data_IF_714358276969
#
_entry.id   IF_714358276969
#
_cell.length_a   1.000
_cell.length_b   1.000
_cell.length_c   1.000
_cell.angle_alpha   90.00
_cell.angle_beta   90.00
_cell.angle_gamma   90.00
#
_symmetry.space_group_name_H-M   'P 1'
#
loop_
_entity.id
_entity.type
_entity.pdbx_description
1 polymer ?
#
# COMPACT_ATOMS: atom_id res chain seq x y z
N UNK A 1 8.42 11.83 -24.11
CA UNK A 1 8.44 12.77 -22.43
C UNK A 1 7.42 12.23 -21.87
N UNK A 2 7.60 11.39 -20.86
CA UNK A 2 6.15 10.60 -19.93
C UNK A 2 4.92 11.87 -19.93
N UNK A 3 4.32 11.38 -20.71
CA UNK A 3 2.68 12.08 -20.27
C UNK A 3 1.56 11.20 -19.81
N UNK A 4 1.04 11.40 -18.65
CA UNK A 4 0.07 10.69 -18.54
C UNK A 4 -1.20 10.26 -19.74
N UNK A 5 -1.39 9.34 -19.83
CA UNK A 5 -2.61 8.81 -21.06
C UNK A 5 -3.69 8.73 -20.36
N UNK A 6 -4.68 9.02 -21.07
CA UNK A 6 -6.32 9.24 -20.93
C UNK A 6 -6.40 8.19 -20.17
N UNK A 7 -5.98 6.66 -20.16
CA UNK A 7 -6.62 5.87 -19.40
C UNK A 7 -6.36 6.00 -17.80
N UNK A 8 -4.83 6.10 -17.72
CA UNK A 8 -4.25 6.47 -16.61
C UNK A 8 -4.96 7.88 -15.61
N UNK A 9 -5.25 9.25 -16.52
CA UNK A 9 -5.85 9.94 -15.86
C UNK A 9 -7.46 9.57 -15.86
N UNK A 10 -8.23 8.78 -16.36
CA UNK A 10 -9.65 7.87 -15.90
C UNK A 10 -9.79 7.05 -14.81
N UNK A 11 -8.40 6.13 -14.76
CA UNK A 11 -8.50 5.49 -14.13
C UNK A 11 -8.44 6.20 -12.43
N UNK A 12 -7.81 7.11 -12.40
CA UNK A 12 -7.60 7.93 -11.20
C UNK A 12 -8.38 8.66 -10.39
N UNK A 13 -9.30 9.32 -12.10
CA UNK A 13 -10.48 10.46 -11.63
C UNK A 13 -11.27 9.31 -11.01
N UNK A 14 -11.55 8.07 -11.35
CA UNK A 14 -12.81 7.34 -10.90
C UNK A 14 -12.62 6.98 -9.78
N UNK A 15 -11.49 6.90 -9.12
CA UNK A 15 -10.94 5.81 -7.68
C UNK A 15 -10.70 6.99 -6.66
N UNK A 16 -10.30 8.20 -7.27
CA UNK A 16 -9.42 9.36 -6.18
C UNK A 16 -11.10 10.51 -6.14
N UNK A 17 -11.46 10.53 -7.65
CA UNK A 17 -12.66 11.48 -7.67
C UNK A 17 -11.67 13.11 -7.63
N UNK A 18 -10.73 13.07 -8.13
CA UNK A 18 -10.08 14.48 -8.21
C UNK A 18 -10.55 14.78 -9.53
N UNK A 19 -10.00 16.00 -10.22
CA UNK A 19 -10.27 16.45 -11.41
C UNK A 19 -8.72 16.21 -12.13
N UNK A 20 -8.92 16.23 -13.61
CA UNK A 20 -7.85 16.35 -14.39
C UNK A 20 -6.74 17.29 -14.59
N UNK A 21 -7.30 18.75 -13.65
CA UNK A 21 -6.46 19.74 -13.80
C UNK A 21 -5.35 19.13 -12.44
N UNK A 22 -5.90 18.84 -11.21
CA UNK A 22 -5.40 18.30 -10.19
C UNK A 22 -4.21 17.46 -10.42
N UNK A 23 -4.46 16.15 -10.83
CA UNK A 23 -3.82 15.40 -11.37
C UNK A 23 -2.68 15.62 -12.51
N UNK A 24 -2.76 16.61 -13.01
CA UNK A 24 -1.96 16.95 -14.27
C UNK A 24 -0.70 17.96 -13.51
N UNK A 25 -1.23 18.50 -12.43
CA UNK A 25 -0.67 19.25 -11.71
C UNK A 25 -0.02 18.46 -10.54
N UNK A 26 -0.28 17.43 -10.13
CA UNK A 26 0.64 16.45 -9.24
C UNK A 26 1.56 15.90 -10.43
N UNK A 27 1.50 15.29 -11.35
CA UNK A 27 1.96 14.71 -12.04
C UNK A 27 3.33 15.99 -12.71
N UNK A 28 3.18 17.30 -12.89
CA UNK A 28 4.02 18.12 -12.94
C UNK A 28 4.76 18.35 -12.14
N UNK A 29 4.07 18.51 -10.66
CA UNK A 29 5.23 19.33 -9.50
C UNK A 29 5.97 17.98 -9.46
N UNK A 30 5.69 16.91 -9.61
CA UNK A 30 6.54 15.64 -9.25
C UNK A 30 7.66 15.44 -9.98
N UNK A 31 7.23 15.99 -11.68
CA UNK A 31 8.34 15.65 -12.81
C UNK A 31 9.31 17.16 -12.62
N UNK A 32 8.95 17.90 -12.00
CA UNK A 32 10.07 19.10 -11.57
C UNK A 32 10.88 18.36 -10.25
N UNK A 33 10.25 17.99 -9.39
CA UNK A 33 11.02 17.10 -8.23
C UNK A 33 11.98 16.45 -8.74
N UNK A 34 11.55 15.74 -9.69
CA UNK A 34 12.70 14.26 -10.64
C UNK A 34 12.84 14.49 -11.97
N UNK A 35 13.94 14.97 -12.13
CA UNK A 35 14.50 16.02 -13.13
C UNK A 35 14.89 14.42 -14.21
N UNK A 36 15.33 13.72 -13.80
CA UNK A 36 15.89 12.61 -14.50
C UNK A 36 15.20 11.81 -15.55
N UNK A 37 14.07 11.80 -14.48
CA UNK A 37 12.76 10.49 -15.10
C UNK A 37 12.54 9.78 -14.50
N UNK A 38 13.71 9.16 -13.56
CA UNK A 38 14.15 7.96 -12.48
C UNK A 38 13.75 8.60 -10.80
N UNK A 39 12.63 8.09 -10.78
CA UNK A 39 12.51 8.03 -9.52
C UNK A 39 12.67 6.77 -8.74
N UNK A 40 14.01 7.37 -7.85
CA UNK A 40 14.48 6.55 -7.12
C UNK A 40 13.75 6.04 -5.49
N UNK A 41 14.04 5.04 -4.95
CA UNK A 41 13.00 4.71 -3.73
C UNK A 41 13.50 5.59 -2.74
N UNK A 42 14.84 6.24 -2.79
CA UNK A 42 15.09 7.43 -1.76
C UNK A 42 14.14 8.82 -2.30
N UNK A 43 13.61 9.10 -3.32
CA UNK A 43 12.86 10.38 -3.47
C UNK A 43 11.76 9.86 -3.44
N UNK A 44 11.12 8.76 -3.83
CA UNK A 44 9.82 8.24 -3.28
C UNK A 44 9.49 8.33 -1.71
N UNK A 45 10.51 7.97 -1.05
CA UNK A 45 10.58 8.00 0.60
C UNK A 45 10.40 10.23 0.63
N UNK A 46 11.31 10.50 0.65
CA UNK A 46 10.84 12.01 0.38
C UNK A 46 9.84 13.05 -0.07
N UNK A 47 8.95 12.25 -0.97
CA UNK A 47 7.98 12.75 -1.64
C UNK A 47 7.15 12.21 -0.94
N UNK A 48 6.96 10.59 -0.85
CA UNK A 48 5.80 10.69 0.17
C UNK A 48 6.14 11.46 1.81
N UNK A 49 6.97 11.52 1.99
CA UNK A 49 7.14 12.05 3.76
C UNK A 49 6.76 13.98 3.65
N UNK A 50 7.03 14.40 2.15
CA UNK A 50 6.91 16.27 1.82
C UNK A 50 5.45 16.42 1.72
N UNK A 51 4.78 15.67 0.91
CA UNK A 51 3.33 15.39 0.27
C UNK A 51 1.98 14.85 1.16
N UNK A 52 2.69 13.49 2.07
CA UNK A 52 1.71 13.26 2.80
C UNK A 52 1.62 13.62 4.39
N UNK A 53 0.20 14.07 4.64
CA UNK A 53 -0.26 14.28 6.28
C UNK A 53 0.29 13.20 7.19
N UNK A 54 1.32 12.14 6.93
CA UNK A 54 1.02 10.99 7.73
C UNK A 54 2.31 10.93 8.70
N UNK A 55 2.36 10.91 9.46
CA UNK A 55 3.63 10.81 10.47
C UNK A 55 4.81 9.54 10.63
N UNK A 56 5.24 9.73 9.53
CA UNK A 56 6.49 9.24 8.66
C UNK A 56 7.61 8.39 9.72
N UNK A 57 7.68 9.29 10.42
CA UNK A 57 8.56 8.33 11.16
C UNK A 57 8.71 6.90 12.08
N UNK A 58 7.90 6.71 12.11
CA UNK A 58 7.53 4.90 12.14
C UNK A 58 7.12 4.16 10.86
N UNK A 59 7.50 5.12 9.73
CA UNK A 59 7.08 4.10 8.29
C UNK A 59 8.43 4.13 7.30
N UNK A 60 9.18 4.41 7.77
CA UNK A 60 10.92 4.26 6.78
C UNK A 60 10.53 2.34 6.64
N UNK A 61 10.49 1.40 7.46
CA UNK A 61 10.54 0.08 6.76
C UNK A 61 8.88 -0.12 6.06
N UNK A 62 8.11 0.82 5.96
CA UNK A 62 6.97 0.30 5.61
C UNK A 62 7.18 0.91 4.01
N UNK A 63 8.28 1.80 4.20
CA UNK A 63 8.35 2.34 2.42
C UNK A 63 9.06 1.22 1.36
N UNK A 64 9.45 0.28 1.93
CA UNK A 64 9.80 -1.12 1.29
C UNK A 64 8.60 -1.59 0.90
N UNK A 65 7.39 -2.11 1.61
CA UNK A 65 6.36 -2.40 1.24
C UNK A 65 5.48 -1.80 0.30
N UNK A 66 5.70 -0.60 0.83
CA UNK A 66 4.79 0.34 -0.06
C UNK A 66 5.49 0.05 -1.55
N UNK A 67 7.08 0.25 -1.83
CA UNK A 67 7.56 0.81 -3.11
C UNK A 67 7.08 -0.98 -3.55
N UNK A 68 6.94 -2.03 -3.20
CA UNK A 68 6.51 -3.56 -4.17
C UNK A 68 5.24 -3.39 -3.85
N UNK A 69 4.16 -2.57 -3.59
CA UNK A 69 2.92 -2.39 -3.75
C UNK A 69 2.69 -1.75 -4.60
N UNK A 70 3.58 -0.69 -4.83
CA UNK A 70 3.68 0.47 -6.35
C UNK A 70 4.19 -0.34 -7.84
N UNK A 71 4.67 -1.14 -7.12
CA UNK A 71 5.66 -1.84 -8.43
C UNK A 71 4.32 -2.98 -9.44
N UNK A 72 3.76 -1.97 -10.48
CA UNK A 72 2.43 -2.82 -10.49
C UNK A 72 3.45 -4.13 -11.88
N UNK A 73 4.01 -3.66 -12.71
CA UNK A 73 4.78 -4.58 -13.53
C UNK A 73 5.70 -5.51 -13.16
N UNK A 74 6.05 -5.81 -11.70
CA UNK A 74 7.11 -6.90 -11.23
C UNK A 74 8.55 -6.75 -11.94
N UNK A 75 8.63 -5.08 -12.57
CA UNK A 75 10.20 -5.11 -13.25
C UNK A 75 11.25 -4.67 -11.70
N UNK A 76 10.79 -4.57 -10.68
CA UNK A 76 11.59 -4.47 -8.99
C UNK A 76 11.99 -2.73 -8.92
N UNK A 77 11.20 -2.22 -9.90
CA UNK A 77 11.39 -0.70 -10.06
C UNK A 77 9.86 0.23 -10.10
N UNK A 78 9.61 0.54 -9.56
CA UNK A 78 8.40 1.82 -9.63
C UNK A 78 8.77 3.17 -10.67
N UNK A 79 8.34 2.89 -11.10
CA UNK A 79 8.56 3.86 -12.67
C UNK A 79 7.62 5.23 -11.83
N UNK A 80 7.64 6.74 -13.31
CA UNK A 80 7.06 7.69 -12.32
C UNK A 80 5.55 7.24 -12.48
N UNK A 81 4.79 6.94 -13.64
CA UNK A 81 3.44 6.77 -13.32
C UNK A 81 3.13 5.55 -12.47
N UNK A 82 3.70 4.57 -12.45
CA UNK A 82 3.13 3.62 -10.90
C UNK A 82 3.10 4.33 -9.41
N UNK A 83 4.81 5.25 -9.61
CA UNK A 83 4.12 6.37 -8.24
C UNK A 83 3.38 7.30 -8.17
N UNK A 84 2.81 8.06 -9.12
CA UNK A 84 1.71 8.90 -9.36
C UNK A 84 0.16 7.75 -8.44
N UNK A 85 0.29 7.31 -9.30
CA UNK A 85 -0.94 5.97 -9.35
C UNK A 85 -0.88 5.93 -7.76
N UNK A 86 -0.06 5.02 -7.14
CA UNK A 86 0.08 4.49 -5.96
C UNK A 86 0.31 5.20 -4.88
N UNK A 87 0.56 6.64 -5.30
CA UNK A 87 0.38 7.81 -3.93
C UNK A 87 -0.95 8.45 -3.98
N UNK A 88 -1.24 8.97 -5.04
CA UNK A 88 -2.85 9.06 -5.16
C UNK A 88 -3.97 8.15 -4.55
N UNK A 89 -3.82 7.02 -4.85
CA UNK A 89 -4.94 6.02 -4.58
C UNK A 89 -4.46 5.85 -2.77
N UNK A 90 -3.48 5.87 -2.44
CA UNK A 90 -3.50 5.39 -0.83
C UNK A 90 -3.62 6.58 -0.05
N UNK A 91 -3.20 8.23 -0.99
CA UNK A 91 -3.79 9.05 -0.23
C UNK A 91 -5.16 9.86 -0.41
N UNK A 92 -5.62 9.44 -1.32
CA UNK A 92 -7.05 9.90 -1.90
C UNK A 92 -7.49 9.67 -2.48
N UNK A 93 -7.43 7.92 -2.37
CA UNK A 93 -8.51 7.01 -3.03
C UNK A 93 -9.78 6.29 -1.77
N UNK A 94 -10.83 5.75 -2.31
CA UNK A 94 -11.58 5.09 -1.15
C UNK A 94 -11.02 4.44 -0.29
N UNK A 95 -11.51 3.52 0.78
CA UNK A 95 -11.12 3.22 1.85
C UNK A 95 -10.68 1.47 1.10
N UNK A 96 -11.64 1.27 -0.11
CA UNK A 96 -11.99 0.10 -0.68
C UNK A 96 -10.22 0.22 -1.20
N UNK A 97 -10.17 0.77 -2.25
CA UNK A 97 -8.56 0.68 -3.02
C UNK A 97 -7.57 0.93 -2.32
N UNK A 98 -7.45 1.96 -1.02
CA UNK A 98 -6.91 1.57 0.77
C UNK A 98 -6.38 0.36 0.54
N UNK A 99 -7.97 -0.24 0.95
CA UNK A 99 -7.20 -1.94 1.63
C UNK A 99 -7.01 -2.85 0.74
N UNK A 100 -7.15 -2.61 -0.92
CA UNK A 100 -6.76 -3.36 -1.72
C UNK A 100 -5.01 -2.97 -1.81
N UNK A 101 -4.55 -2.19 -1.84
CA UNK A 101 -3.50 -1.90 -1.81
C UNK A 101 -2.64 -2.50 -0.39
N UNK A 102 -3.30 -2.37 0.42
CA UNK A 102 -3.03 -2.83 1.53
C UNK A 102 -3.09 -4.64 1.34
N UNK A 103 -4.08 -5.38 0.84
CA UNK A 103 -3.72 -6.39 0.55
C UNK A 103 -2.25 -6.84 -0.61
N UNK A 104 -2.38 -6.03 -1.31
CA UNK A 104 -0.98 -6.29 -2.52
C UNK A 104 0.25 -5.78 -1.84
N UNK A 105 0.36 -5.09 -0.53
CA UNK A 105 1.18 -5.23 0.36
C UNK A 105 2.14 -6.56 0.86
N UNK A 106 0.70 -6.95 0.79
CA UNK A 106 1.12 -8.58 1.85
C UNK A 106 1.34 -9.93 0.88
N UNK A 107 0.58 -9.79 -0.20
CA UNK A 107 0.52 -10.43 -1.55
C UNK A 107 1.62 -10.28 -2.11
N UNK A 108 2.84 -10.82 -1.43
CA UNK A 108 4.40 -10.51 -1.74
C UNK A 108 4.46 -11.67 -3.28
N UNK A 109 4.52 -12.80 -3.59
CA UNK A 109 4.51 -13.39 -4.54
C UNK A 109 3.28 -13.00 -5.59
N UNK A 110 2.22 -12.25 -5.31
CA UNK A 110 1.24 -11.78 -6.87
C UNK A 110 0.69 -13.45 -7.15
N UNK A 111 0.19 -14.35 -6.23
CA UNK A 111 -0.58 -15.31 -6.58
C UNK A 111 -2.30 -14.54 -6.61
N UNK A 112 -2.36 -13.69 -6.12
CA UNK A 112 -4.01 -13.08 -5.87
C UNK A 112 -4.76 -14.17 -4.12
N UNK A 113 -3.70 -14.39 -3.37
CA UNK A 113 -3.67 -14.96 -2.44
C UNK A 113 -2.81 -14.49 -1.32
N UNK A 114 -3.16 -14.81 0.18
CA UNK A 114 -2.32 -14.68 1.13
C UNK A 114 -2.23 -15.85 2.00
N UNK A 115 -0.74 -16.39 1.92
CA UNK A 115 -0.29 -17.54 2.26
C UNK A 115 0.54 -17.77 3.70
N UNK A 116 1.04 -18.48 4.29
CA UNK A 116 1.01 -18.54 5.62
C UNK A 116 2.41 -17.76 5.74
N UNK A 117 3.43 -18.18 4.78
CA UNK A 117 4.79 -17.12 4.92
C UNK A 117 4.72 -15.14 4.77
N UNK A 118 3.40 -15.20 3.88
CA UNK A 118 3.06 -13.87 3.85
C UNK A 118 2.15 -13.48 5.05
N UNK A 119 1.78 -14.24 5.96
CA UNK A 119 1.06 -14.23 7.47
C UNK A 119 1.86 -13.81 8.42
N UNK A 120 3.32 -14.56 8.50
CA UNK A 120 4.36 -14.20 8.94
C UNK A 120 5.25 -13.12 8.77
N UNK A 121 5.09 -12.27 7.75
CA UNK A 121 5.74 -10.94 7.30
C UNK A 121 4.79 -9.91 7.83
N UNK A 122 3.38 -10.13 7.45
CA UNK A 122 2.18 -9.18 8.34
C UNK A 122 2.61 -8.98 9.74
N UNK A 123 2.71 -10.47 10.40
CA UNK A 123 2.76 -10.18 12.03
C UNK A 123 4.45 -9.52 12.44
N UNK A 124 5.44 -9.68 11.39
CA UNK A 124 6.73 -8.52 11.70
C UNK A 124 6.56 -7.31 11.68
N UNK A 125 5.49 -7.49 10.67
CA UNK A 125 4.99 -5.45 10.44
C UNK A 125 4.11 -5.24 11.56
N UNK A 126 3.43 -6.04 12.03
CA UNK A 126 2.64 -5.05 13.42
C UNK A 126 3.50 -5.30 14.61
N UNK A 127 4.42 -6.34 14.15
CA UNK A 127 5.71 -6.43 16.13
C UNK A 127 6.21 -4.88 15.79
N UNK A 128 6.40 -4.55 15.02
CA UNK A 128 7.26 -3.15 14.92
C UNK A 128 6.58 -1.84 14.74
N UNK A 129 5.47 -1.77 14.39
CA UNK A 129 4.68 -0.55 14.29
C UNK A 129 4.07 -0.37 15.53
N UNK A 130 4.17 -1.84 16.83
CA UNK A 130 4.15 -1.55 17.93
C UNK A 130 5.14 -0.81 18.67
N UNK A 131 5.85 -0.66 18.33
CA UNK A 131 7.51 0.10 18.24
C UNK A 131 7.87 -0.85 19.23
N UNK A 132 8.04 -2.38 19.35
CA UNK A 132 9.25 -3.60 19.38
C UNK A 132 8.57 -3.42 21.39
N UNK A 133 7.88 -2.95 21.81
CA UNK A 133 7.01 -2.47 23.23
C UNK A 133 6.17 -3.77 23.41
N UNK A 134 5.64 -4.32 22.52
CA UNK A 134 5.22 -6.00 22.55
C UNK A 134 6.21 -6.90 22.89
N UNK A 135 5.65 -8.06 22.78
CA UNK A 135 6.03 -9.43 22.66
C UNK A 135 5.93 -9.78 21.25
N UNK A 136 6.85 -10.12 20.21
CA UNK A 136 6.75 -10.73 19.55
C UNK A 136 5.69 -11.78 19.10
N UNK A 137 5.29 -12.62 20.49
CA UNK A 137 4.28 -13.48 20.63
C UNK A 137 3.08 -12.98 20.13
N UNK A 138 2.78 -11.34 21.03
CA UNK A 138 1.96 -10.93 21.53
C UNK A 138 1.03 -10.66 20.00
N UNK A 139 1.67 -9.81 19.27
CA UNK A 139 1.41 -9.67 17.70
C UNK A 139 1.46 -10.69 16.47
N UNK A 140 2.07 -11.50 16.78
CA UNK A 140 1.74 -13.30 16.19
C UNK A 140 0.16 -13.62 16.47
N UNK A 141 -0.19 -13.56 18.37
CA UNK A 141 -1.63 -13.54 18.71
C UNK A 141 -2.50 -13.22 18.01
N UNK A 142 -1.96 -11.86 18.16
CA UNK A 142 -3.48 -10.81 17.53
C UNK A 142 -3.97 -11.18 16.21
N UNK A 143 -2.84 -11.37 15.54
CA UNK A 143 -2.69 -11.89 14.22
C UNK A 143 -3.57 -13.47 13.45
N UNK A 144 -3.23 -13.93 14.41
CA UNK A 144 -3.15 -15.86 14.18
C UNK A 144 -5.24 -15.33 14.70
N UNK A 145 -5.46 -14.75 15.69
CA UNK A 145 -6.99 -14.55 15.72
C UNK A 145 -7.60 -13.83 14.50
N UNK A 146 -7.09 -12.90 14.19
CA UNK A 146 -7.55 -11.84 12.73
C UNK A 146 -8.06 -12.79 11.80
N UNK A 147 -6.59 -13.95 11.37
CA UNK A 147 -6.71 -14.89 10.37
C UNK A 147 -7.46 -15.93 10.41
N UNK A 148 -7.55 -16.51 11.67
CA UNK A 148 -9.00 -17.51 12.03
C UNK A 148 -10.43 -16.81 11.96
N UNK A 149 -10.36 -15.40 11.64
CA UNK A 149 -11.51 -14.92 12.01
C UNK A 149 -11.94 -14.77 10.08
N UNK A 150 -10.65 -14.73 9.42
CA UNK A 150 -10.94 -14.77 7.92
C UNK A 150 -11.14 -15.99 7.19
N UNK A 151 -12.57 -15.77 6.35
CA UNK A 151 -12.70 -16.85 5.30
C UNK A 151 -11.52 -17.14 4.84
N UNK A 152 -10.79 -18.62 4.38
CA UNK A 152 -10.12 -19.27 3.96
C UNK A 152 -10.64 -19.86 2.39
N UNK A 153 -9.96 -20.07 1.51
CA UNK A 153 -10.73 -21.23 0.35
C UNK A 153 -10.30 -22.42 1.00
N UNK A 154 -10.29 -23.31 0.03
CA UNK A 154 -10.51 -24.93 0.17
C UNK A 154 -8.84 -25.37 0.56
N UNK A 155 -8.14 -24.39 0.14
CA UNK A 155 -6.76 -24.86 0.39
C UNK A 155 -6.35 -24.15 1.73
N UNK A 156 -6.80 -23.36 2.03
CA UNK A 156 -6.49 -22.41 3.40
C UNK A 156 -5.94 -20.99 3.40
N UNK A 157 -6.36 -20.58 1.81
CA UNK A 157 -5.34 -19.37 1.89
C UNK A 157 -6.55 -18.06 1.95
N UNK A 158 -6.10 -16.95 2.20
CA UNK A 158 -6.77 -15.86 2.39
C UNK A 158 -7.13 -15.34 1.25
N UNK A 159 -8.67 -14.86 -0.08
CA UNK A 159 -8.10 -14.19 -0.40
C UNK A 159 -8.39 -12.87 -0.45
N UNK A 160 -8.21 -12.29 -1.66
CA UNK A 160 -8.47 -10.75 -1.38
C UNK A 160 -9.89 -10.03 -0.89
N UNK A 161 -10.92 -10.63 -1.56
CA UNK A 161 -11.86 -10.07 -0.65
C UNK A 161 -12.42 -10.55 0.56
N UNK A 162 -11.73 -11.58 1.46
CA UNK A 162 -12.42 -11.90 2.62
C UNK A 162 -10.98 -11.07 3.22
N UNK A 163 -9.96 -10.76 2.73
CA UNK A 163 -8.89 -10.05 3.92
C UNK A 163 -9.65 -8.68 3.69
N UNK A 164 -10.18 -7.81 2.78
CA UNK A 164 -10.53 -6.66 2.65
C UNK A 164 -12.02 -6.62 3.87
N UNK A 165 -12.65 -7.72 3.32
CA UNK A 165 -13.37 -7.72 4.47
C UNK A 165 -13.73 -8.11 5.65
N UNK A 166 -12.62 -8.62 6.10
CA UNK A 166 -11.60 -8.95 7.27
C UNK A 166 -11.59 -7.35 8.22
N UNK A 167 -10.87 -6.59 7.27
CA UNK A 167 -10.33 -5.41 7.57
C UNK A 167 -11.45 -4.05 7.95
N UNK A 168 -12.19 -4.29 6.99
CA UNK A 168 -13.52 -3.41 7.22
C UNK A 168 -14.16 -3.30 8.38
N UNK A 169 -13.89 -5.04 9.01
CA UNK A 169 -14.88 -4.85 9.72
C UNK A 169 -14.17 -4.98 11.13
N UNK A 170 -12.86 -4.27 11.51
CA UNK A 170 -11.96 -4.16 12.70
C UNK A 170 -11.26 -3.19 12.51
N UNK A 171 -11.62 -1.89 12.96
CA UNK A 171 -10.80 -0.93 12.99
C UNK A 171 -9.46 -0.88 13.32
N UNK A 172 -9.23 -1.51 14.65
CA UNK A 172 -7.74 -1.46 15.08
C UNK A 172 -7.00 -2.53 14.54
N UNK A 173 -7.35 -3.69 13.21
CA UNK A 173 -6.69 -4.19 12.55
C UNK A 173 -6.39 -3.54 11.00
N UNK A 174 -7.62 -2.70 11.05
CA UNK A 174 -7.06 -1.44 9.57
C UNK A 174 -5.83 -0.88 9.92
N UNK A 175 -6.11 -0.16 11.28
CA UNK A 175 -5.62 0.75 11.16
C UNK A 175 -3.50 -0.36 11.89
N UNK A 176 -3.50 -0.60 11.92
CA UNK A 176 -2.55 -1.65 12.42
C UNK A 176 -1.89 -2.15 11.39
N UNK A 177 -2.46 -2.96 9.87
CA UNK A 177 -2.13 -3.06 9.03
C UNK A 177 -2.15 -2.69 7.61
N UNK A 178 -2.77 -1.63 7.44
CA UNK A 178 -3.16 -0.66 6.54
C UNK A 178 -1.94 1.09 7.00
N UNK A 179 -1.25 1.32 6.22
CA UNK A 179 -0.48 2.28 6.28
C UNK A 179 -1.04 3.30 5.80
N UNK A 180 -2.45 2.97 5.17
CA UNK A 180 -2.76 4.16 3.93
C UNK A 180 -4.40 4.62 4.78
N UNK A 181 -4.53 4.13 5.88
CA UNK A 181 -6.17 4.21 6.63
C UNK A 181 -6.10 5.30 7.96
#
# INVERSE_FOLDING_TARGET
MASLDDATVTLIKRKTKMKSSEITNWFNELKTRCPNGKLTKRDMVKCYKDLSTCDMDKVEHVVSAIYQAFDTDNNGKVDFKEFVIGFLLTTKGSMEEKLDYTFQLYDIDKDGYIDQSEIDVMAKYVYRMLGGNGTEFGSIELLKHFISSCHCNEQGLITKENFIRALSKNELLCQLLSPFT
#
